data_IF_837518967936
#
_entry.id   IF_837518967936
#
_cell.length_a   1.000
_cell.length_b   1.000
_cell.length_c   1.000
_cell.angle_alpha   90.00
_cell.angle_beta   90.00
_cell.angle_gamma   90.00
#
_symmetry.space_group_name_H-M   'P 1'
#
loop_
_entity.id
_entity.type
_entity.pdbx_description
1 polymer ?
#
# COMPACT_ATOMS: atom_id res chain seq x y z
N UNK A 1 -22.79 11.87 -1.98
CA UNK A 1 -23.01 10.89 -1.42
C UNK A 1 -22.40 9.76 -0.49
N UNK A 2 -21.17 9.72 -0.89
CA UNK A 2 -20.53 8.77 0.53
C UNK A 2 -20.77 9.27 2.09
N UNK A 3 -20.51 10.57 2.08
CA UNK A 3 -20.66 11.25 3.38
C UNK A 3 -22.07 10.35 4.10
N UNK A 4 -23.50 10.52 3.17
CA UNK A 4 -24.74 10.49 3.89
C UNK A 4 -24.43 8.82 3.70
N UNK A 5 -24.09 7.68 3.34
CA UNK A 5 -24.09 6.53 2.88
C UNK A 5 -23.55 6.25 4.36
N UNK A 6 -21.78 6.91 5.24
CA UNK A 6 -21.32 6.36 6.31
C UNK A 6 -21.96 6.82 7.22
N UNK A 7 -23.02 7.87 7.38
CA UNK A 7 -24.14 8.53 8.81
C UNK A 7 -25.17 7.30 8.65
N UNK A 8 -25.31 6.79 7.93
CA UNK A 8 -26.72 6.20 7.84
C UNK A 8 -26.33 4.67 8.38
N UNK A 9 -25.15 3.70 7.88
CA UNK A 9 -24.29 2.80 8.58
C UNK A 9 -23.71 2.92 9.93
N UNK A 10 -23.61 4.27 10.32
CA UNK A 10 -23.33 4.42 11.60
C UNK A 10 -24.74 4.43 12.56
N UNK A 11 -25.56 4.91 12.50
CA UNK A 11 -26.49 4.70 13.14
C UNK A 11 -27.29 3.49 13.09
N UNK A 12 -27.07 2.74 11.76
CA UNK A 12 -27.55 1.48 12.14
C UNK A 12 -26.69 0.30 12.81
N UNK A 13 -25.33 0.38 12.54
CA UNK A 13 -24.61 -0.37 12.61
C UNK A 13 -24.54 -0.74 14.36
N UNK A 14 -24.25 0.10 15.20
CA UNK A 14 -24.24 0.27 16.60
C UNK A 14 -22.72 -0.98 17.20
N UNK A 15 -22.38 -1.26 15.77
CA UNK A 15 -20.96 -1.52 16.20
C UNK A 15 -19.64 -1.09 16.44
N UNK A 16 -19.22 -1.33 17.56
CA UNK A 16 -17.90 -0.58 18.28
C UNK A 16 -17.01 -0.82 16.53
N UNK A 17 -16.49 0.12 16.34
CA UNK A 17 -15.70 -0.04 15.26
C UNK A 17 -14.30 0.06 15.78
N UNK A 18 -13.82 -1.12 16.10
CA UNK A 18 -12.89 -2.13 16.62
C UNK A 18 -11.46 -1.69 16.36
N UNK A 19 -11.19 0.04 16.11
CA UNK A 19 -9.92 0.57 15.58
C UNK A 19 -8.29 -0.18 16.15
N UNK A 20 -8.07 -1.07 16.51
CA UNK A 20 -6.90 -2.04 16.93
C UNK A 20 -5.63 -1.45 16.53
N UNK A 21 -5.06 -0.60 17.16
CA UNK A 21 -3.45 -0.08 16.77
C UNK A 21 -3.04 -1.51 16.11
N UNK A 22 -3.05 -2.44 16.76
CA UNK A 22 -1.72 -3.72 16.15
C UNK A 22 -2.07 -4.07 15.02
N UNK A 23 -3.41 -3.78 14.47
CA UNK A 23 -3.77 -4.44 13.27
C UNK A 23 -3.51 -3.05 12.23
N UNK A 24 -3.36 -1.94 12.39
CA UNK A 24 -3.18 -0.59 11.73
C UNK A 24 -1.37 -0.80 11.72
N UNK A 25 -0.97 -1.20 12.89
CA UNK A 25 0.52 -1.18 12.35
C UNK A 25 0.84 -2.57 11.68
N UNK A 26 0.46 -3.60 11.76
CA UNK A 26 0.31 -4.73 10.85
C UNK A 26 0.61 -4.27 9.21
N UNK A 27 -0.93 -3.62 9.42
CA UNK A 27 -1.44 -3.33 8.01
C UNK A 27 -0.40 -2.32 6.97
N UNK A 28 -0.26 -1.51 7.59
CA UNK A 28 0.75 -0.42 7.38
C UNK A 28 2.56 -1.10 6.86
N UNK A 29 2.70 -1.90 7.85
CA UNK A 29 4.02 -2.55 8.19
C UNK A 29 3.98 -3.38 6.71
N UNK A 30 3.04 -4.16 6.71
CA UNK A 30 2.87 -5.23 5.65
C UNK A 30 2.73 -4.28 4.59
N UNK A 31 1.90 -3.19 4.15
CA UNK A 31 2.20 -2.87 3.26
C UNK A 31 3.20 -2.27 2.15
N UNK A 32 3.92 -1.59 3.59
CA UNK A 32 5.24 -0.88 3.30
C UNK A 32 6.12 -1.74 3.20
N UNK A 33 5.82 -3.42 3.43
CA UNK A 33 7.14 -4.39 3.33
C UNK A 33 7.14 -4.96 1.69
N UNK A 34 5.79 -5.02 1.34
CA UNK A 34 5.44 -5.53 0.02
C UNK A 34 5.38 -4.36 -1.11
N UNK A 35 5.42 -2.90 -1.00
CA UNK A 35 5.71 -1.93 -1.68
C UNK A 35 7.25 -1.58 -1.68
N UNK A 36 8.48 -2.30 -0.88
CA UNK A 36 9.83 -2.09 -0.40
C UNK A 36 10.07 -3.27 -1.39
N UNK A 37 9.62 -4.19 -1.58
CA UNK A 37 10.25 -5.59 -2.18
C UNK A 37 10.00 -5.48 -3.39
N UNK A 38 9.25 -5.46 -3.92
CA UNK A 38 8.58 -4.73 -5.56
C UNK A 38 9.05 -3.78 -5.85
N UNK A 39 9.68 -2.84 -5.08
CA UNK A 39 10.08 -1.38 -5.55
C UNK A 39 10.89 -1.69 -5.58
N UNK A 40 12.40 -2.47 -4.98
CA UNK A 40 13.71 -2.28 -4.78
C UNK A 40 14.29 -3.28 -5.33
N UNK A 41 13.68 -4.19 -5.42
CA UNK A 41 14.48 -5.49 -6.71
C UNK A 41 14.03 -5.16 -7.77
N UNK A 42 13.16 -4.44 -8.93
CA UNK A 42 13.28 -4.37 -10.24
C UNK A 42 14.28 -2.70 -10.65
N UNK A 43 14.34 -2.17 -9.29
CA UNK A 43 15.29 -1.32 -9.40
C UNK A 43 16.82 -1.58 -9.64
N UNK A 44 17.10 -2.19 -8.44
CA UNK A 44 18.33 -2.48 -8.47
C UNK A 44 18.52 -3.42 -9.63
N UNK A 45 17.94 -4.60 -10.20
CA UNK A 45 17.57 -5.13 -11.65
C UNK A 45 18.28 -4.10 -13.13
N UNK A 46 17.36 -2.84 -12.51
CA UNK A 46 17.81 -2.34 -13.86
C UNK A 46 19.15 -0.89 -13.39
N UNK A 47 19.20 -1.05 -12.16
CA UNK A 47 20.90 -0.33 -11.84
C UNK A 47 21.85 -0.99 -12.58
N UNK A 48 21.98 -2.19 -12.44
CA UNK A 48 23.06 -3.53 -12.65
C UNK A 48 23.45 -4.06 -14.22
N UNK A 49 21.96 -3.12 -14.80
CA UNK A 49 22.14 -3.09 -16.35
C UNK A 49 23.12 -2.09 -16.81
N UNK A 50 23.41 -2.84 -18.30
CA UNK A 50 24.68 -2.12 -18.64
C UNK A 50 24.28 -0.86 -19.23
N UNK A 51 24.83 0.24 -18.45
CA UNK A 51 24.38 1.55 -18.81
C UNK A 51 24.36 1.57 -20.91
N UNK A 52 24.83 1.26 -21.38
CA UNK A 52 24.74 1.02 -22.99
C UNK A 52 23.05 0.24 -23.00
N UNK A 53 22.50 -0.97 -22.66
CA UNK A 53 21.40 -1.29 -22.92
C UNK A 53 20.34 -0.11 -21.58
N UNK A 54 20.41 0.41 -21.14
CA UNK A 54 19.85 1.23 -20.56
C UNK A 54 19.40 2.95 -20.86
N UNK A 55 20.28 2.76 -21.55
CA UNK A 55 20.06 4.46 -22.40
C UNK A 55 19.58 3.73 -23.97
N UNK A 56 19.51 2.31 -24.50
CA UNK A 56 19.17 1.94 -25.40
C UNK A 56 18.24 1.13 -25.24
N UNK A 57 17.25 1.35 -24.60
CA UNK A 57 15.71 1.17 -24.42
C UNK A 57 15.34 1.88 -25.25
N UNK A 58 14.78 2.28 -26.69
CA UNK A 58 13.92 2.03 -27.37
C UNK A 58 12.90 0.92 -28.12
#
# INVERSE_FOLDING_TARGET
>A
AGIVLAYVISHMSGTPVAISVPAILIGVGFSMLIGIVFGLLPSVKAANLDPIQALQRE
#
